data_IF_593472206867
#
_entry.id   IF_593472206867
#
_cell.length_a   1.000
_cell.length_b   1.000
_cell.length_c   1.000
_cell.angle_alpha   90.00
_cell.angle_beta   90.00
_cell.angle_gamma   90.00
#
_symmetry.space_group_name_H-M   'P 1'
#
loop_
_entity.id
_entity.type
_entity.pdbx_description
1 polymer ?
#
# COMPACT_ATOMS: atom_id res chain seq x y z
N UNK A 1 6.17 0.28 11.87
CA UNK A 1 5.31 1.55 10.85
C UNK A 1 5.31 2.73 11.80
N UNK A 2 6.29 3.90 11.02
CA UNK A 2 6.70 5.02 12.02
C UNK A 2 5.85 5.86 13.12
N UNK A 3 4.48 5.15 13.54
CA UNK A 3 3.06 5.05 14.08
C UNK A 3 3.51 4.52 15.55
N UNK A 4 4.32 3.49 15.27
CA UNK A 4 4.66 2.35 16.95
C UNK A 4 5.09 3.29 17.60
N UNK A 5 5.24 4.79 17.90
CA UNK A 5 5.64 5.80 19.29
C UNK A 5 4.74 5.43 20.54
N UNK A 6 3.27 5.48 20.00
CA UNK A 6 2.05 5.04 21.25
C UNK A 6 1.25 4.63 20.27
N UNK A 7 1.04 3.32 21.02
CA UNK A 7 -0.39 1.79 20.70
C UNK A 7 -1.62 2.59 20.80
N UNK A 8 -1.73 3.39 21.69
CA UNK A 8 -3.37 4.00 22.08
C UNK A 8 -3.66 5.08 20.81
N UNK A 9 -2.77 6.13 20.14
CA UNK A 9 -2.79 7.45 19.28
C UNK A 9 -2.79 6.73 18.38
N UNK A 10 -2.33 5.21 18.18
CA UNK A 10 -2.25 4.60 16.85
C UNK A 10 -3.33 4.36 16.27
N UNK A 11 -4.10 3.23 17.28
CA UNK A 11 -5.80 2.74 17.06
C UNK A 11 -6.63 4.05 17.50
N UNK A 12 -6.53 5.38 18.08
CA UNK A 12 -7.19 6.22 17.36
C UNK A 12 -7.22 6.57 16.31
N UNK A 13 -6.11 7.13 15.50
CA UNK A 13 -5.83 7.37 14.41
C UNK A 13 -6.78 6.35 13.26
N UNK A 14 -6.24 4.88 13.40
CA UNK A 14 -6.88 4.60 12.69
C UNK A 14 -8.02 4.08 12.52
N UNK A 15 -8.92 4.48 13.71
CA UNK A 15 -10.43 3.91 13.79
C UNK A 15 -10.75 5.62 13.46
N UNK A 16 -10.50 6.72 13.37
CA UNK A 16 -11.20 8.00 12.78
C UNK A 16 -10.84 7.85 11.04
N UNK A 17 -9.87 7.47 10.95
CA UNK A 17 -9.26 7.17 9.27
C UNK A 17 -10.50 5.83 8.58
N UNK A 18 -10.57 4.79 9.55
CA UNK A 18 -11.81 4.29 9.08
C UNK A 18 -13.02 4.81 8.73
N UNK A 19 -13.32 5.62 9.91
CA UNK A 19 -14.90 6.48 10.03
C UNK A 19 -15.16 7.51 8.81
N UNK A 20 -13.78 8.18 8.74
CA UNK A 20 -13.30 9.21 7.06
C UNK A 20 -13.75 8.09 6.07
N UNK A 21 -13.35 6.78 5.83
CA UNK A 21 -13.63 6.28 4.40
C UNK A 21 -14.90 5.66 4.45
N UNK A 22 -15.70 5.54 5.39
CA UNK A 22 -16.89 4.96 5.40
C UNK A 22 -18.15 6.49 5.10
N UNK A 23 -17.77 8.12 5.62
CA UNK A 23 -18.13 9.00 5.28
C UNK A 23 -17.78 9.13 3.86
N UNK A 24 -16.80 9.33 3.15
CA UNK A 24 -16.40 9.80 1.99
C UNK A 24 -17.26 8.48 0.88
N UNK A 25 -17.38 7.62 1.32
CA UNK A 25 -18.13 6.55 0.56
C UNK A 25 -16.96 5.71 -0.17
N UNK A 26 -16.20 5.62 -0.09
CA UNK A 26 -15.25 4.96 -1.01
C UNK A 26 -15.93 3.62 -1.00
N UNK A 27 -15.18 3.15 -2.61
CA UNK A 27 -15.61 1.80 -2.84
C UNK A 27 -14.71 1.00 -3.19
N UNK A 28 -15.05 0.10 -1.94
CA UNK A 28 -14.51 -1.24 -1.68
C UNK A 28 -13.87 -2.20 -2.75
N UNK A 29 -15.16 -2.41 -4.07
CA UNK A 29 -14.81 -3.40 -4.74
C UNK A 29 -13.32 -2.88 -5.74
N UNK A 30 -12.91 -1.93 -5.66
CA UNK A 30 -11.62 -1.32 -6.53
C UNK A 30 -10.64 -1.65 -5.98
N UNK A 31 -9.44 -1.89 -6.79
CA UNK A 31 -8.07 -1.67 -6.12
C UNK A 31 -7.71 0.13 -6.00
N UNK A 32 -6.71 0.07 -5.01
CA UNK A 32 -6.06 1.40 -4.91
C UNK A 32 -6.18 2.21 -5.74
N UNK A 33 -5.10 1.75 -6.67
CA UNK A 33 -4.70 2.64 -8.24
C UNK A 33 -5.70 2.91 -9.13
N UNK A 34 -7.02 2.20 -8.57
CA UNK A 34 -8.06 2.36 -9.43
C UNK A 34 -9.19 3.46 -8.97
N UNK A 35 -8.97 3.34 -8.05
CA UNK A 35 -9.40 4.72 -6.81
C UNK A 35 -9.91 6.09 -7.55
N UNK A 36 -11.21 6.75 -7.67
CA UNK A 36 -11.06 7.61 -8.32
C UNK A 36 -10.04 9.25 -7.50
N UNK A 37 -9.17 9.86 -8.09
CA UNK A 37 -7.93 10.85 -7.27
C UNK A 37 -8.89 11.35 -6.03
N UNK A 38 -10.36 12.07 -6.71
CA UNK A 38 -11.03 13.15 -6.17
C UNK A 38 -11.06 12.67 -4.10
N UNK A 39 -11.62 11.15 -4.11
CA UNK A 39 -11.84 10.63 -3.30
C UNK A 39 -11.02 10.66 -2.07
N UNK A 40 -9.55 10.20 -2.66
CA UNK A 40 -8.22 9.87 -2.46
C UNK A 40 -7.70 11.15 -1.79
N UNK A 41 -7.76 12.17 -2.33
CA UNK A 41 -7.98 14.14 -1.76
C UNK A 41 -8.63 14.05 -0.94
N UNK A 42 -9.48 13.92 -0.78
CA UNK A 42 -10.45 14.36 0.11
C UNK A 42 -10.33 13.46 1.72
N UNK A 43 -10.00 12.17 1.55
CA UNK A 43 -9.45 11.39 2.66
C UNK A 43 -8.12 11.98 2.75
N UNK A 44 -7.27 12.62 2.36
CA UNK A 44 -6.20 13.19 3.11
C UNK A 44 -6.45 14.31 3.73
N UNK A 45 -7.29 15.28 3.28
CA UNK A 45 -7.35 16.59 3.54
C UNK A 45 -8.16 16.28 4.59
N UNK A 46 -8.97 15.51 4.95
CA UNK A 46 -10.21 15.28 5.99
C UNK A 46 -9.22 14.59 7.44
N UNK A 47 -7.91 13.43 7.20
CA UNK A 47 -6.97 13.19 8.08
C UNK A 47 -6.22 14.04 8.55
N UNK A 48 -5.91 14.66 7.84
CA UNK A 48 -5.15 16.17 8.04
C UNK A 48 -5.69 17.19 9.17
N UNK A 49 -6.73 17.01 8.95
CA UNK A 49 -7.51 17.91 9.86
C UNK A 49 -7.97 17.69 11.18
N UNK A 50 -8.24 16.21 11.44
CA UNK A 50 -8.41 15.84 12.39
C UNK A 50 -7.28 15.41 13.14
N UNK A 51 -6.49 15.11 12.18
CA UNK A 51 -5.29 14.26 13.36
C UNK A 51 -3.51 15.07 12.62
N UNK A 52 -3.48 16.35 13.29
CA UNK A 52 -2.66 17.16 12.57
C UNK A 52 -1.10 16.49 12.71
N UNK A 53 -0.62 15.67 13.17
CA UNK A 53 0.66 14.74 13.14
C UNK A 53 0.70 13.66 11.94
N UNK A 54 -0.17 13.42 11.36
CA UNK A 54 -0.56 12.97 9.53
C UNK A 54 0.33 13.90 8.84
N UNK A 55 0.50 15.17 9.14
CA UNK A 55 0.62 16.68 8.11
C UNK A 55 2.76 15.65 8.28
N UNK A 56 3.11 15.32 9.42
CA UNK A 56 4.14 14.95 9.68
C UNK A 56 5.37 14.13 8.59
N UNK A 57 4.28 13.29 7.96
CA UNK A 57 4.61 11.99 7.08
C UNK A 57 4.27 12.57 5.52
N UNK A 58 5.57 12.98 4.96
CA UNK A 58 5.63 12.70 4.09
C UNK A 58 4.76 12.39 2.67
N UNK A 59 4.08 12.91 1.67
CA UNK A 59 3.33 12.14 0.60
C UNK A 59 1.94 11.69 1.16
N UNK A 60 1.79 11.87 2.71
CA UNK A 60 0.60 11.46 3.14
C UNK A 60 0.69 9.65 3.13
N UNK A 61 2.04 8.97 3.20
CA UNK A 61 2.11 7.73 2.89
C UNK A 61 1.14 6.84 4.20
N UNK A 62 1.52 7.38 5.39
CA UNK A 62 0.95 6.95 6.68
C UNK A 62 -0.96 6.66 6.33
N UNK A 63 -1.70 7.76 5.97
CA UNK A 63 -3.14 8.10 5.68
C UNK A 63 -2.94 7.04 4.37
N UNK A 64 -2.21 7.04 3.57
CA UNK A 64 -2.60 5.93 2.15
C UNK A 64 -2.21 4.58 2.81
N UNK A 65 -1.31 4.26 3.30
CA UNK A 65 -1.52 2.58 3.87
C UNK A 65 -2.21 2.49 5.02
N UNK A 66 -2.99 3.34 5.88
CA UNK A 66 -4.06 2.74 6.27
C UNK A 66 -5.63 2.41 5.92
N UNK A 67 -5.39 3.25 4.43
CA UNK A 67 -6.16 2.82 3.79
C UNK A 67 -6.36 1.67 2.97
N UNK A 68 -5.14 1.13 2.11
CA UNK A 68 -4.84 0.42 1.78
C UNK A 68 -5.22 -1.13 2.43
N UNK A 69 -4.82 -0.71 4.16
CA UNK A 69 -4.89 -2.08 4.67
C UNK A 69 -6.10 -2.03 4.92
N UNK A 70 -7.19 -1.14 5.30
CA UNK A 70 -8.66 -1.05 5.37
C UNK A 70 -9.34 -2.16 4.10
N UNK A 71 -8.79 -1.09 3.26
CA UNK A 71 -9.38 -2.28 1.52
C UNK A 71 -9.44 -3.39 1.88
N UNK A 72 -8.16 -4.30 2.01
CA UNK A 72 -7.85 -5.43 2.03
C UNK A 72 -8.50 -6.11 2.82
N UNK A 73 -8.56 -5.77 3.98
CA UNK A 73 -9.33 -6.39 5.37
C UNK A 73 -10.53 -6.13 4.47
N UNK A 74 -11.75 -5.11 4.54
CA UNK A 74 -13.05 -5.28 3.99
C UNK A 74 -13.07 -6.55 2.51
N UNK A 75 -12.25 -5.95 1.71
CA UNK A 75 -12.14 -6.92 0.45
C UNK A 75 -12.17 -8.50 0.83
N UNK A 76 -11.38 -9.04 1.81
CA UNK A 76 -11.36 -10.25 2.17
C UNK A 76 -12.19 -10.90 3.13
N UNK A 77 -13.35 -10.02 3.86
CA UNK A 77 -14.07 -10.29 4.37
C UNK A 77 -15.91 -10.47 3.34
N UNK A 78 -15.62 -9.61 2.42
CA UNK A 78 -16.69 -9.49 1.49
C UNK A 78 -16.40 -10.90 0.53
N UNK A 79 -15.50 -11.03 0.15
CA UNK A 79 -15.26 -12.31 -1.02
C UNK A 79 -15.22 -13.43 -0.16
N UNK A 80 -15.13 -13.84 1.48
CA UNK A 80 -14.93 -15.01 2.69
C UNK A 80 -16.49 -15.11 2.59
N UNK A 81 -17.23 -14.27 3.27
CA UNK A 81 -18.81 -13.54 3.37
C UNK A 81 -19.56 -14.37 2.00
N UNK A 82 -19.19 -13.78 0.77
CA UNK A 82 -20.51 -14.55 0.05
C UNK A 82 -19.65 -16.13 -0.35
N UNK A 83 -18.25 -16.25 -0.42
CA UNK A 83 -18.14 -17.55 -0.03
C UNK A 83 -18.46 -19.01 0.65
N UNK A 84 -19.06 -18.36 1.77
CA UNK A 84 -19.62 -19.12 2.83
C UNK A 84 -21.00 -19.27 2.30
N UNK A 85 -21.72 -18.05 1.94
CA UNK A 85 -23.00 -18.25 1.69
C UNK A 85 -23.47 -19.16 0.29
N UNK A 86 -22.15 -19.17 -0.87
CA UNK A 86 -22.35 -19.95 -1.97
C UNK A 86 -21.72 -21.37 -1.92
N UNK A 87 -21.24 -21.67 -0.53
CA UNK A 87 -20.45 -22.81 -0.26
C UNK A 87 -22.23 -23.42 0.03
N UNK A 88 -22.53 -22.62 1.14
CA UNK A 88 -24.13 -23.09 1.58
C UNK A 88 -25.33 -23.62 0.71
N UNK A 89 -25.20 -22.99 -0.17
CA UNK A 89 -26.37 -22.91 -1.28
C UNK A 89 -25.52 -24.19 -2.02
N UNK A 90 -24.68 -24.55 -2.65
CA UNK A 90 -24.18 -25.79 -3.01
C UNK A 90 -24.14 -27.06 -2.29
N UNK A 91 -23.67 -26.70 -1.53
CA UNK A 91 -24.09 -28.18 -0.60
C UNK A 91 -25.91 -28.43 -0.25
N UNK A 92 -26.61 -27.34 -0.10
CA UNK A 92 -28.34 -27.37 -0.06
C UNK A 92 -28.75 -27.91 -1.17
N UNK A 93 -27.83 -27.66 -2.54
CA UNK A 93 -28.64 -28.35 -3.64
C UNK A 93 -27.63 -29.88 -4.43
N UNK A 94 -27.19 -30.28 -3.31
CA UNK A 94 -26.84 -31.57 -3.44
C UNK A 94 -25.38 -31.53 -4.13
N UNK A 95 -24.76 -30.27 -4.62
CA UNK A 95 -23.73 -30.49 -5.18
C UNK A 95 -22.39 -30.97 -4.60
N UNK A 96 -21.57 -32.05 -4.72
CA UNK A 96 -20.74 -32.00 -4.37
C UNK A 96 -19.61 -31.45 -5.36
N UNK A 97 -18.96 -30.49 -3.84
CA UNK A 97 -18.43 -29.15 -4.04
C UNK A 97 -17.12 -29.77 -4.07
N UNK A 98 -16.39 -30.76 -5.11
CA UNK A 98 -15.01 -31.49 -4.88
C UNK A 98 -14.20 -31.40 -6.48
N UNK A 99 -14.98 -29.94 -7.15
CA UNK A 99 -14.34 -29.58 -8.66
C UNK A 99 -14.94 -28.14 -8.97
N UNK A 100 -13.86 -27.55 -8.58
CA UNK A 100 -13.99 -26.16 -9.17
C UNK A 100 -12.56 -25.34 -8.25
N UNK A 101 -11.32 -25.69 -9.12
CA UNK A 101 -10.43 -24.52 -9.29
C UNK A 101 -9.92 -23.78 -8.06
N UNK A 102 -8.68 -24.54 -7.31
CA UNK A 102 -7.26 -23.11 -6.61
C UNK A 102 -6.76 -22.44 -7.96
N UNK A 103 -7.69 -21.78 -8.60
CA UNK A 103 -6.75 -21.07 -9.65
C UNK A 103 -6.94 -19.31 -9.34
N UNK A 104 -5.81 -18.84 -9.22
CA UNK A 104 -5.27 -17.18 -9.06
C UNK A 104 -5.50 -16.82 -7.59
N UNK A 105 -4.29 -17.44 -7.20
CA UNK A 105 -3.55 -16.28 -5.86
C UNK A 105 -2.70 -15.84 -6.96
N UNK A 106 -3.56 -14.51 -7.34
CA UNK A 106 -2.35 -13.73 -8.23
C UNK A 106 -2.74 -12.21 -7.35
N UNK A 107 -1.89 -12.27 -6.44
CA UNK A 107 -1.48 -10.41 -6.19
C UNK A 107 -0.73 -11.06 -5.29
N UNK A 108 1.16 -10.78 -6.18
CA UNK A 108 2.14 -10.68 -6.00
C UNK A 108 2.63 -9.82 -4.06
N UNK A 109 2.89 -10.64 -3.02
CA UNK A 109 3.79 -9.73 -2.09
C UNK A 109 5.00 -8.96 -2.67
N UNK A 110 4.96 -8.18 -2.25
CA UNK A 110 5.91 -6.90 -2.68
C UNK A 110 6.73 -7.22 -1.57
N UNK A 111 7.74 -7.99 -2.00
CA UNK A 111 9.05 -8.73 -1.44
C UNK A 111 10.03 -7.38 -1.82
N UNK A 112 10.07 -6.34 -1.04
CA UNK A 112 11.11 -5.42 -0.28
C UNK A 112 12.39 -5.96 0.16
N UNK A 113 12.92 -6.98 0.18
CA UNK A 113 14.29 -7.40 0.74
C UNK A 113 15.08 -7.48 -0.25
N UNK A 114 16.24 -6.37 -0.34
CA UNK A 114 17.50 -6.34 0.49
C UNK A 114 18.44 -7.01 -0.63
N UNK A 115 19.74 -6.05 -1.20
CA UNK A 115 21.31 -6.43 -1.13
C UNK A 115 21.12 -6.28 -2.49
N UNK A 116 22.25 -5.81 -3.42
CA UNK A 116 23.07 -5.70 -3.99
C UNK A 116 24.13 -4.88 -3.94
N UNK A 117 25.18 -5.05 -2.61
CA UNK A 117 26.45 -4.43 -2.59
C UNK A 117 27.23 -5.46 -3.46
N UNK A 118 27.70 -5.04 -4.81
CA UNK A 118 28.93 -5.63 -5.70
C UNK A 118 29.91 -4.56 -6.20
N UNK A 119 30.99 -4.24 -6.41
CA UNK A 119 32.20 -4.13 -6.71
C UNK A 119 32.47 -3.41 -7.60
N UNK A 120 33.09 -1.98 -7.18
CA UNK A 120 34.47 -1.26 -7.99
C UNK A 120 34.24 -1.56 -9.41
N UNK A 121 34.47 -0.43 -10.01
CA UNK A 121 35.64 -0.42 -10.81
C UNK A 121 35.91 0.80 -11.38
N UNK A 122 37.37 0.61 -10.98
CA UNK A 122 38.68 1.86 -11.58
C UNK A 122 38.57 2.10 -12.57
N UNK A 123 38.91 3.49 -12.43
CA UNK A 123 38.61 4.42 -13.51
C UNK A 123 39.87 5.24 -13.72
N UNK A 124 41.10 4.58 -14.57
CA UNK A 124 42.34 4.96 -14.99
C UNK A 124 42.57 6.18 -14.65
N UNK A 125 44.03 6.38 -14.20
CA UNK A 125 44.77 7.96 -14.43
C UNK A 125 45.27 8.00 -15.59
N UNK A 126 44.81 9.12 -16.19
CA UNK A 126 45.08 9.75 -17.98
C UNK A 126 46.02 10.75 -17.13
N UNK A 127 47.18 10.23 -16.91
CA UNK A 127 48.79 11.28 -17.08
C UNK A 127 48.62 11.29 -18.30
N UNK A 128 48.65 13.04 -18.86
CA UNK A 128 49.43 13.25 -20.06
C UNK A 128 50.09 14.98 -19.98
N UNK A 129 51.12 14.67 -19.59
CA UNK A 129 52.21 16.11 -19.49
C UNK A 129 52.15 15.88 -21.00
N UNK A 130 52.18 17.36 -21.56
CA UNK A 130 52.93 17.83 -22.05
C UNK A 130 53.08 19.29 -22.47
N UNK A 131 54.15 20.23 -21.80
CA UNK A 131 54.98 20.97 -21.93
C UNK A 131 54.30 22.31 -23.08
N UNK A 132 54.84 23.25 -22.63
CA UNK A 132 55.58 24.14 -22.80
C UNK A 132 54.60 26.26 -23.49
N UNK A 133 55.21 26.66 -22.91
CA UNK A 133 56.05 28.35 -23.73
C UNK A 133 55.45 29.45 -23.01
N UNK A 134 56.64 29.87 -22.48
CA UNK A 134 56.70 31.57 -22.37
C UNK A 134 55.57 32.72 -22.61
N UNK A 135 55.42 33.63 -21.96
CA UNK A 135 55.73 35.03 -21.86
C UNK A 135 55.05 35.72 -22.88
N UNK A 136 54.26 37.16 -22.46
CA UNK A 136 55.51 38.46 -22.09
C UNK A 136 54.67 39.16 -21.03
#
# INVERSE_FOLDING_TARGET
MGLDIDPELYETIRTDVRDIIHQVSLDYSLVWHKQPISVISRIFNLAREHHPILRRYAHDWATADLVKGNLRRTRYYCKSGCNKLKKKWLRAKGGDGRDMGQELLDNQGEQEGADMDDQNKERDVVDADQSEQDLP
#
